data_IF_160653168640
#
_entry.id   IF_160653168640
#
_cell.length_a   1.000
_cell.length_b   1.000
_cell.length_c   1.000
_cell.angle_alpha   90.00
_cell.angle_beta   90.00
_cell.angle_gamma   90.00
#
_symmetry.space_group_name_H-M   'P 1'
#
loop_
_entity.id
_entity.type
_entity.pdbx_description
1 polymer ?
#
# COMPACT_ATOMS: atom_id res chain seq x y z
N UNK A 1 -2.22 4.15 52.97
CA UNK A 1 -2.64 4.72 51.66
C UNK A 1 -1.77 5.35 50.45
N UNK A 2 -1.02 4.36 50.03
CA UNK A 2 0.19 4.63 48.85
C UNK A 2 -0.34 5.80 47.48
N UNK A 3 -0.21 6.46 47.60
CA UNK A 3 -0.27 7.18 46.35
C UNK A 3 0.50 6.51 45.19
N UNK A 4 0.06 6.21 44.05
CA UNK A 4 0.72 6.18 42.90
C UNK A 4 0.90 7.28 42.32
N UNK A 5 1.65 7.78 42.11
CA UNK A 5 2.33 9.09 41.23
C UNK A 5 2.24 8.19 39.54
N UNK A 6 1.55 8.37 39.17
CA UNK A 6 1.79 8.00 37.79
C UNK A 6 2.20 9.57 37.29
N UNK A 7 3.20 9.74 36.44
CA UNK A 7 3.96 10.96 35.75
C UNK A 7 3.08 10.34 34.24
N UNK A 8 1.74 11.27 34.10
CA UNK A 8 1.75 11.32 32.80
C UNK A 8 2.66 12.01 32.43
N UNK A 9 3.54 11.56 31.22
CA UNK A 9 4.65 12.35 30.55
C UNK A 9 3.70 12.62 28.74
N UNK A 10 2.93 13.66 29.43
CA UNK A 10 2.30 14.83 27.99
C UNK A 10 3.22 15.12 27.09
N UNK A 11 2.86 14.46 25.85
CA UNK A 11 3.82 15.27 24.72
C UNK A 11 3.53 16.08 23.94
N UNK A 12 3.51 17.15 24.23
CA UNK A 12 2.63 18.16 23.31
C UNK A 12 3.86 18.78 21.79
N UNK A 13 2.82 18.31 21.28
CA UNK A 13 3.26 18.75 19.21
C UNK A 13 1.90 19.82 19.07
N UNK A 14 2.88 20.92 18.77
CA UNK A 14 2.49 22.04 17.84
C UNK A 14 1.80 21.73 16.64
N UNK A 15 0.68 22.89 16.96
CA UNK A 15 0.12 22.39 14.94
C UNK A 15 0.91 23.27 14.03
N UNK A 16 1.99 22.80 13.76
CA UNK A 16 2.83 23.74 12.35
C UNK A 16 1.77 23.11 10.98
N UNK A 17 1.76 23.81 9.97
CA UNK A 17 1.25 23.64 8.90
C UNK A 17 2.33 22.44 8.04
N UNK A 18 1.58 21.48 7.52
CA UNK A 18 2.51 20.52 6.73
C UNK A 18 2.97 18.87 7.68
N UNK A 19 2.95 19.35 9.21
CA UNK A 19 3.31 18.33 10.19
C UNK A 19 2.40 17.56 9.63
N UNK A 20 3.11 16.53 9.98
CA UNK A 20 2.48 15.18 9.68
C UNK A 20 2.60 14.35 11.26
N UNK A 21 1.74 13.78 12.03
CA UNK A 21 2.06 12.78 13.65
C UNK A 21 1.60 11.31 13.34
N UNK A 22 1.96 10.66 13.12
CA UNK A 22 1.95 8.90 13.28
C UNK A 22 2.06 8.32 14.67
N UNK A 23 0.52 7.95 15.75
CA UNK A 23 0.87 7.18 16.99
C UNK A 23 0.02 6.26 16.88
N UNK A 24 0.04 5.40 17.82
CA UNK A 24 -0.77 4.40 18.72
C UNK A 24 -2.29 4.74 18.79
N UNK A 25 -3.34 4.50 18.19
CA UNK A 25 -4.36 5.26 18.68
C UNK A 25 -4.86 4.49 20.08
N UNK A 26 -4.37 3.61 20.48
CA UNK A 26 -4.58 3.38 22.09
C UNK A 26 -3.85 4.08 23.16
N UNK A 27 -3.30 5.15 22.73
CA UNK A 27 -2.82 5.79 23.72
C UNK A 27 -3.62 6.73 23.31
N UNK A 28 -3.39 7.64 25.10
CA UNK A 28 -4.86 8.69 25.15
C UNK A 28 -3.73 9.71 24.46
N UNK A 29 -4.81 10.36 24.05
CA UNK A 29 -4.29 11.05 23.17
C UNK A 29 -5.66 12.17 23.31
N UNK A 30 -5.47 13.86 22.45
CA UNK A 30 -6.33 14.16 22.54
C UNK A 30 -6.02 15.68 22.01
N UNK A 31 -6.78 16.83 21.38
CA UNK A 31 -6.65 17.95 21.09
C UNK A 31 -7.04 19.12 21.66
N UNK A 32 -6.31 20.09 22.21
CA UNK A 32 -6.15 21.10 22.95
C UNK A 32 -7.23 22.19 22.54
N UNK A 33 -7.46 22.47 22.84
CA UNK A 33 -8.98 23.96 22.20
C UNK A 33 -8.01 25.05 21.20
N UNK A 34 -8.72 24.90 20.22
CA UNK A 34 -8.25 25.94 19.50
C UNK A 34 -8.95 26.94 19.50
N UNK A 35 -8.29 28.14 19.79
CA UNK A 35 -9.26 29.58 19.89
C UNK A 35 -9.52 30.02 18.47
N UNK A 36 -10.73 29.89 18.30
CA UNK A 36 -11.38 30.32 16.82
C UNK A 36 -11.14 31.23 16.28
N UNK A 37 -10.48 31.29 14.41
CA UNK A 37 -10.81 32.79 14.38
C UNK A 37 -12.40 32.21 13.62
N UNK A 38 -12.80 33.76 13.70
CA UNK A 38 -13.78 34.00 13.25
C UNK A 38 -14.58 33.19 12.20
N UNK A 39 -15.12 32.62 11.99
CA UNK A 39 -16.05 31.52 11.42
C UNK A 39 -15.30 31.75 9.69
N UNK A 40 -14.35 32.29 9.25
CA UNK A 40 -13.58 32.17 7.85
C UNK A 40 -12.69 30.45 7.89
N UNK A 41 -13.82 29.94 7.31
CA UNK A 41 -13.66 28.21 6.43
C UNK A 41 -11.71 28.12 6.25
N UNK A 42 -11.32 29.53 5.41
CA UNK A 42 -10.40 29.72 4.56
C UNK A 42 -8.81 29.97 6.03
N UNK A 43 -9.66 30.26 6.93
CA UNK A 43 -8.54 30.49 8.13
C UNK A 43 -8.97 29.51 9.85
N UNK A 44 -9.53 28.41 8.74
CA UNK A 44 -9.80 27.13 9.71
C UNK A 44 -8.62 26.50 9.96
N UNK A 45 -8.54 25.56 11.17
CA UNK A 45 -6.95 24.71 11.10
C UNK A 45 -8.14 23.22 10.24
N UNK A 46 -7.22 23.12 9.44
CA UNK A 46 -7.87 21.86 7.92
C UNK A 46 -6.68 20.73 9.30
N UNK A 47 -7.33 19.63 9.12
CA UNK A 47 -6.58 18.07 9.57
C UNK A 47 -7.52 17.15 8.85
N UNK A 48 -6.16 16.04 8.24
CA UNK A 48 -6.33 15.34 7.88
C UNK A 48 -6.49 13.75 8.45
N UNK A 49 -7.39 13.02 8.83
CA UNK A 49 -7.05 11.86 9.73
C UNK A 49 -6.87 10.65 8.51
N UNK A 50 -6.22 9.57 8.69
CA UNK A 50 -5.96 8.40 8.77
C UNK A 50 -5.67 7.74 9.69
N UNK A 51 -5.78 6.05 9.24
CA UNK A 51 -5.56 4.80 9.96
C UNK A 51 -4.47 4.35 9.38
N UNK A 52 -3.63 3.88 10.02
CA UNK A 52 -2.70 2.64 9.31
C UNK A 52 -3.63 1.02 9.74
N UNK A 53 -3.98 0.21 8.35
CA UNK A 53 -4.46 -0.58 8.95
C UNK A 53 -3.21 -1.76 7.70
N UNK A 54 -3.47 -2.90 8.36
CA UNK A 54 -2.71 -4.44 7.23
C UNK A 54 -3.41 -3.89 5.36
N UNK A 55 -2.57 -3.75 4.73
CA UNK A 55 -3.10 -3.44 3.36
C UNK A 55 -4.10 -4.75 3.04
N UNK A 56 -4.94 -3.98 2.58
CA UNK A 56 -6.06 -4.52 1.95
C UNK A 56 -6.60 -4.21 0.62
N UNK A 57 -7.06 -5.44 -0.28
CA UNK A 57 -7.45 -4.50 -1.47
C UNK A 57 -8.51 -3.89 -1.13
N UNK A 58 -8.57 -2.49 -2.04
CA UNK A 58 -9.95 -1.84 -2.15
C UNK A 58 -10.80 -1.74 -3.45
N UNK A 59 -11.68 -1.39 -3.00
CA UNK A 59 -12.74 -2.18 -4.21
C UNK A 59 -13.51 -0.69 -4.62
N UNK A 60 -13.27 -0.17 -5.69
CA UNK A 60 -14.28 0.75 -6.43
C UNK A 60 -15.10 0.58 -6.95
N UNK A 61 -16.23 1.48 -7.40
CA UNK A 61 -17.27 1.05 -8.48
C UNK A 61 -18.52 0.17 -7.90
N UNK A 62 -19.70 0.04 -8.46
CA UNK A 62 -20.40 -1.01 -8.59
C UNK A 62 -20.03 -2.40 -8.56
N UNK A 63 -19.90 -3.14 -7.67
CA UNK A 63 -19.51 -4.90 -7.61
C UNK A 63 -20.54 -5.62 -7.06
N UNK A 64 -21.60 -5.02 -6.04
CA UNK A 64 -22.66 -5.85 -5.51
C UNK A 64 -22.16 -7.43 -5.62
N UNK A 65 -22.65 -8.23 -5.39
CA UNK A 65 -22.31 -9.42 -5.48
C UNK A 65 -21.09 -10.27 -5.89
N UNK A 66 -20.69 -9.56 -7.34
CA UNK A 66 -19.70 -10.11 -7.76
C UNK A 66 -18.63 -10.03 -7.17
N UNK A 67 -18.21 -9.27 -5.92
CA UNK A 67 -17.03 -8.75 -5.26
C UNK A 67 -16.62 -9.77 -4.61
N UNK A 68 -17.82 -10.96 -4.17
CA UNK A 68 -17.08 -11.90 -4.04
C UNK A 68 -15.97 -13.18 -4.92
N UNK A 69 -16.80 -13.12 -5.74
CA UNK A 69 -16.29 -14.04 -7.25
C UNK A 69 -15.00 -13.18 -7.49
N UNK A 70 -14.68 -11.73 -7.95
CA UNK A 70 -14.09 -10.97 -8.18
C UNK A 70 -12.38 -11.45 -7.23
N UNK A 71 -12.91 -11.08 -5.82
CA UNK A 71 -12.10 -11.69 -4.47
C UNK A 71 -10.87 -12.99 -4.77
N UNK A 72 -11.99 -14.21 -5.26
CA UNK A 72 -11.62 -15.77 -5.34
C UNK A 72 -10.68 -15.70 -7.01
N UNK A 73 -11.03 -14.67 -8.00
CA UNK A 73 -9.92 -14.34 -9.18
C UNK A 73 -8.93 -13.97 -8.50
N UNK A 74 -8.82 -12.48 -7.92
CA UNK A 74 -7.61 -12.45 -7.16
C UNK A 74 -6.87 -13.07 -6.60
N UNK A 75 -7.18 -13.95 -5.47
CA UNK A 75 -6.47 -15.19 -5.01
C UNK A 75 -6.10 -16.22 -5.62
N UNK A 76 -6.53 -16.48 -6.52
CA UNK A 76 -6.14 -17.94 -7.61
C UNK A 76 -4.88 -17.41 -8.45
N UNK A 77 -5.11 -16.23 -8.96
CA UNK A 77 -4.45 -15.59 -10.15
C UNK A 77 -2.82 -15.12 -8.97
N UNK A 78 -3.09 -14.51 -7.74
CA UNK A 78 -1.96 -14.24 -7.09
C UNK A 78 -1.40 -14.85 -6.65
N UNK A 79 -1.77 -16.19 -6.15
CA UNK A 79 -0.90 -17.42 -5.70
C UNK A 79 0.35 -17.91 -6.23
N UNK A 80 0.52 -18.26 -7.61
CA UNK A 80 1.24 -18.36 -8.31
C UNK A 80 2.85 -17.24 -8.60
N UNK A 81 1.92 -15.90 -8.27
CA UNK A 81 2.82 -14.87 -8.19
C UNK A 81 3.62 -14.45 -6.80
N UNK A 82 2.84 -15.12 -6.04
CA UNK A 82 3.48 -14.85 -4.48
C UNK A 82 4.36 -16.21 -3.80
N UNK A 83 4.37 -17.05 -4.55
CA UNK A 83 5.02 -18.57 -4.44
C UNK A 83 5.75 -18.42 -5.10
N UNK A 84 5.90 -17.59 -6.70
CA UNK A 84 7.30 -17.24 -7.65
C UNK A 84 8.44 -16.11 -6.91
N UNK A 85 7.72 -15.03 -6.58
CA UNK A 85 8.43 -14.03 -5.62
C UNK A 85 9.01 -14.42 -4.08
N UNK A 86 8.31 -15.65 -3.58
CA UNK A 86 8.60 -15.82 -2.47
C UNK A 86 9.86 -17.17 -2.03
N UNK A 87 9.85 -17.61 -3.71
CA UNK A 87 11.10 -18.99 -3.54
C UNK A 87 11.83 -17.85 -4.17
N UNK A 88 12.12 -16.81 -4.00
CA UNK A 88 14.02 -16.03 -3.92
C UNK A 88 14.14 -16.14 -5.27
N UNK A 89 13.85 -16.92 -6.67
CA UNK A 89 14.33 -17.04 -7.59
C UNK A 89 14.60 -15.83 -8.98
N UNK A 90 13.85 -14.92 -8.23
CA UNK A 90 13.69 -13.02 -9.05
C UNK A 90 15.18 -12.43 -8.16
N UNK A 91 15.07 -12.90 -6.99
CA UNK A 91 16.44 -12.43 -5.98
C UNK A 91 15.20 -11.26 -4.83
N UNK A 92 15.70 -10.77 -3.77
CA UNK A 92 14.89 -10.17 -2.69
C UNK A 92 14.17 -8.76 -2.88
N UNK A 93 13.61 -8.67 -2.92
CA UNK A 93 13.43 -7.56 -2.47
C UNK A 93 12.50 -6.78 -1.39
N UNK A 94 12.43 -5.73 -0.83
CA UNK A 94 11.51 -5.03 0.18
C UNK A 94 10.78 -3.90 -0.18
N UNK A 95 9.63 -3.50 0.69
CA UNK A 95 9.08 -2.11 0.28
C UNK A 95 8.09 -2.43 -0.10
N UNK A 96 6.62 -1.74 -0.63
CA UNK A 96 5.33 -1.38 -1.16
C UNK A 96 5.25 -1.18 -2.36
N UNK A 97 4.20 -2.30 -2.72
CA UNK A 97 3.27 -1.76 -4.02
C UNK A 97 1.87 -1.27 -4.36
N UNK A 98 1.41 -0.66 -4.44
CA UNK A 98 0.01 -0.87 -4.69
C UNK A 98 -0.22 -0.29 -6.14
N UNK A 99 -0.96 -1.58 -6.96
CA UNK A 99 -0.99 -1.66 -8.12
C UNK A 99 -3.09 -0.93 -8.11
N UNK A 100 -3.32 0.19 -9.57
CA UNK A 100 -4.55 0.34 -9.42
C UNK A 100 -4.76 -0.86 -10.99
N UNK A 101 -6.02 -1.18 -10.60
CA UNK A 101 -6.50 -2.04 -11.68
C UNK A 101 -7.99 -1.80 -12.43
N UNK A 102 -8.07 -1.12 -13.68
CA UNK A 102 -9.50 -0.30 -13.86
C UNK A 102 -10.01 -1.78 -15.10
N UNK A 103 -11.52 -1.77 -14.63
CA UNK A 103 -12.04 -3.07 -15.07
C UNK A 103 -13.23 -2.56 -16.37
N UNK A 104 -13.50 -2.85 -17.36
CA UNK A 104 -14.38 -2.19 -18.13
C UNK A 104 -15.38 -3.76 -17.95
N UNK A 105 -16.75 -3.08 -18.58
CA UNK A 105 -18.01 -3.24 -18.63
C UNK A 105 -17.96 -5.53 -18.85
N UNK A 106 -16.69 -6.00 -20.06
CA UNK A 106 -16.83 -7.13 -20.23
C UNK A 106 -16.02 -7.74 -19.37
N UNK A 107 -15.56 -7.11 -18.12
CA UNK A 107 -14.89 -7.73 -17.15
C UNK A 107 -13.49 -7.85 -17.19
N UNK A 108 -13.01 -7.56 -18.39
CA UNK A 108 -11.21 -7.40 -18.82
C UNK A 108 -10.43 -6.03 -18.39
N UNK A 109 -9.30 -6.45 -17.88
CA UNK A 109 -8.63 -5.35 -17.61
C UNK A 109 -8.28 -4.82 -18.35
N UNK A 110 -8.71 -3.36 -18.47
CA UNK A 110 -8.41 -2.45 -19.59
C UNK A 110 -7.45 -1.37 -19.16
N UNK A 111 -6.92 -1.17 -17.35
CA UNK A 111 -5.50 -0.48 -17.33
C UNK A 111 -5.22 -0.51 -15.56
N UNK A 112 -3.72 -1.06 -15.95
CA UNK A 112 -2.94 -1.17 -14.81
C UNK A 112 -2.01 -0.09 -14.40
N UNK A 113 -1.97 0.24 -13.34
CA UNK A 113 -0.83 1.43 -13.29
C UNK A 113 -0.75 1.72 -11.43
N UNK A 114 0.79 1.51 -11.00
CA UNK A 114 1.48 2.39 -9.91
C UNK A 114 0.67 3.11 -9.09
N UNK A 115 0.05 3.10 -8.06
CA UNK A 115 -0.77 4.39 -7.19
C UNK A 115 0.82 4.31 -5.88
N UNK A 116 1.35 3.61 -5.86
CA UNK A 116 2.37 3.55 -4.82
C UNK A 116 3.00 2.39 -5.30
N UNK A 117 4.61 2.54 -5.08
CA UNK A 117 5.84 2.06 -5.37
C UNK A 117 7.22 2.56 -4.69
N UNK A 118 7.43 1.39 -3.84
CA UNK A 118 8.79 2.07 -2.98
C UNK A 118 9.45 0.70 -2.99
N UNK A 119 9.40 -0.08 -3.83
CA UNK A 119 9.81 -1.71 -3.96
C UNK A 119 11.31 -1.08 -4.27
N UNK A 120 12.47 -1.71 -3.74
CA UNK A 120 14.17 -1.34 -3.75
C UNK A 120 14.52 -2.71 -3.50
N UNK A 121 15.77 -3.41 -3.95
CA UNK A 121 16.73 -4.58 -3.88
C UNK A 121 16.65 -4.43 -2.27
N UNK A 122 16.44 -5.70 -1.78
CA UNK A 122 16.81 -5.67 -0.31
C UNK A 122 18.46 -5.79 -0.36
N UNK A 123 19.61 -4.89 0.41
CA UNK A 123 20.86 -4.84 0.34
C UNK A 123 21.23 -5.68 1.29
N UNK A 124 20.47 -6.14 2.45
CA UNK A 124 20.96 -6.65 3.41
C UNK A 124 21.42 -8.35 3.39
N UNK A 125 20.42 -8.86 2.08
CA UNK A 125 20.85 -9.75 1.69
C UNK A 125 22.23 -10.29 0.82
N UNK A 126 22.58 -8.84 0.97
CA UNK A 126 23.73 -8.74 -0.57
C UNK A 126 24.65 -9.79 -0.40
N UNK A 127 24.89 -10.74 0.31
CA UNK A 127 26.33 -12.13 0.45
C UNK A 127 25.90 -13.15 -0.75
N UNK A 128 25.28 -12.79 -0.96
CA UNK A 128 24.62 -13.73 -1.81
C UNK A 128 24.62 -14.09 -3.64
N UNK A 129 24.44 -12.94 -3.68
CA UNK A 129 24.41 -12.47 -5.25
C UNK A 129 25.79 -12.33 -5.72
N UNK A 130 25.46 -13.39 -6.89
CA UNK A 130 24.84 -14.25 -8.39
C UNK A 130 25.24 -13.41 -9.44
N UNK A 131 26.01 -12.35 -9.53
CA UNK A 131 26.06 -11.82 -10.70
C UNK A 131 26.29 -10.24 -11.08
N UNK A 132 27.19 -10.06 -12.02
CA UNK A 132 27.24 -8.81 -12.30
C UNK A 132 26.91 -8.95 -13.86
N UNK A 133 26.26 -8.21 -14.16
CA UNK A 133 25.93 -8.00 -15.74
C UNK A 133 27.44 -7.59 -16.29
N UNK A 134 26.89 -7.23 -18.09
CA UNK A 134 28.42 -7.60 -18.57
C UNK A 134 28.79 -6.16 -18.75
N UNK A 135 28.24 -5.38 -17.54
CA UNK A 135 28.98 -3.55 -17.51
C UNK A 135 29.12 -3.87 -16.12
N UNK A 136 29.40 -4.41 -15.30
CA UNK A 136 29.98 -4.69 -13.69
C UNK A 136 28.76 -4.21 -12.62
N UNK A 137 27.15 -4.22 -13.43
CA UNK A 137 26.54 -3.58 -12.46
C UNK A 137 25.34 -4.78 -12.04
N UNK A 138 25.08 -4.16 -10.53
CA UNK A 138 24.52 -5.78 -9.72
C UNK A 138 23.18 -6.03 -10.39
N UNK A 139 22.87 -7.26 -10.56
CA UNK A 139 21.89 -7.94 -10.99
C UNK A 139 20.24 -7.29 -10.35
N UNK A 140 20.89 -6.39 -9.63
CA UNK A 140 19.46 -6.06 -8.42
C UNK A 140 18.43 -5.16 -9.10
N UNK A 141 19.00 -4.42 -9.85
CA UNK A 141 18.20 -3.44 -10.65
C UNK A 141 17.14 -4.29 -11.32
N UNK A 142 17.75 -5.86 -11.77
CA UNK A 142 16.47 -6.41 -12.47
C UNK A 142 15.82 -7.16 -11.36
N UNK A 143 16.34 -7.52 -10.59
CA UNK A 143 15.40 -8.31 -9.38
C UNK A 143 13.48 -7.39 -9.31
N UNK A 144 13.82 -6.19 -9.44
CA UNK A 144 12.91 -4.94 -8.99
C UNK A 144 12.07 -5.02 -9.99
N UNK A 145 12.96 -4.52 -11.21
CA UNK A 145 11.87 -4.91 -13.04
C UNK A 145 11.08 -5.98 -12.81
N UNK A 146 12.04 -7.13 -12.42
CA UNK A 146 11.37 -8.47 -12.94
C UNK A 146 10.02 -8.57 -11.71
N UNK A 147 10.37 -8.27 -10.80
CA UNK A 147 8.47 -8.31 -9.59
C UNK A 147 7.83 -7.09 -10.13
N UNK A 148 8.35 -6.12 -10.70
CA UNK A 148 7.38 -5.32 -11.14
C UNK A 148 6.11 -5.50 -12.21
N UNK A 149 7.56 -6.38 -13.40
CA UNK A 149 6.85 -6.83 -14.52
C UNK A 149 6.05 -7.80 -14.09
N UNK A 150 5.74 -8.79 -13.34
CA UNK A 150 5.35 -10.09 -13.13
C UNK A 150 3.62 -9.45 -12.31
N UNK A 151 4.00 -8.69 -11.25
CA UNK A 151 2.58 -8.43 -10.60
C UNK A 151 2.13 -7.28 -11.84
N UNK A 152 2.53 -6.31 -12.48
CA UNK A 152 1.62 -5.96 -13.58
C UNK A 152 1.21 -6.89 -14.77
N UNK A 153 1.89 -7.92 -15.20
CA UNK A 153 1.66 -8.80 -16.19
C UNK A 153 0.14 -9.72 -15.83
N UNK A 154 0.87 -10.19 -14.11
CA UNK A 154 -0.78 -11.17 -13.78
C UNK A 154 -1.80 -10.30 -13.01
N UNK A 155 -1.74 -8.61 -13.10
CA UNK A 155 -3.00 -8.26 -12.44
C UNK A 155 -3.72 -7.72 -14.07
N UNK A 156 -2.33 -7.82 -15.41
CA UNK A 156 -2.92 -7.51 -16.70
C UNK A 156 -4.13 -8.23 -17.25
N UNK A 157 -3.67 -9.79 -17.04
CA UNK A 157 -4.40 -10.91 -17.37
C UNK A 157 -5.71 -11.37 -16.47
N UNK A 158 -5.79 -10.53 -15.24
CA UNK A 158 -7.35 -10.92 -14.34
C UNK A 158 -8.28 -10.76 -15.62
N UNK A 159 -9.25 -12.03 -15.41
CA UNK A 159 -10.63 -11.77 -15.86
C UNK A 159 -11.79 -12.05 -15.10
N UNK A 160 -12.35 -10.86 -14.77
CA UNK A 160 -13.74 -10.88 -13.93
C UNK A 160 -14.72 -10.81 -15.04
N UNK A 161 -15.87 -11.31 -14.07
CA UNK A 161 -17.59 -11.66 -14.66
C UNK A 161 -17.63 -10.19 -15.22
N UNK A 162 -18.49 -10.14 -16.20
CA UNK A 162 -19.34 -8.77 -16.50
C UNK A 162 -20.39 -8.11 -15.61
N UNK A 163 -20.65 -6.65 -15.60
CA UNK A 163 -20.88 -5.88 -15.11
C UNK A 163 -20.84 -4.53 -14.89
N UNK A 164 -21.17 -3.64 -14.05
CA UNK A 164 -20.88 -1.96 -14.45
C UNK A 164 -19.47 -1.40 -15.06
N UNK A 165 -19.21 -0.29 -15.59
CA UNK A 165 -18.21 -0.05 -16.01
C UNK A 165 -17.70 0.92 -14.96
N UNK A 166 -16.61 1.47 -15.26
CA UNK A 166 -15.80 1.94 -13.91
C UNK A 166 -15.57 1.61 -12.54
N UNK A 167 -15.49 0.11 -12.87
CA UNK A 167 -15.23 -0.46 -11.57
C UNK A 167 -13.47 -0.78 -11.85
N UNK A 168 -13.10 -0.38 -10.79
CA UNK A 168 -11.35 -0.74 -10.15
C UNK A 168 -11.41 -1.30 -8.71
N UNK A 169 -10.19 -2.00 -8.55
CA UNK A 169 -9.46 -2.35 -7.36
C UNK A 169 -8.69 -1.80 -7.00
N UNK A 170 -7.52 -1.84 -6.21
CA UNK A 170 -6.58 -1.44 -5.35
C UNK A 170 -5.98 -2.28 -4.91
N UNK A 171 -4.70 -3.09 -5.41
CA UNK A 171 -4.17 -4.69 -4.81
C UNK A 171 -2.86 -4.09 -4.29
N UNK A 172 -2.76 -4.15 -2.87
CA UNK A 172 -1.24 -3.68 -2.42
C UNK A 172 -0.81 -4.86 -2.32
N UNK A 173 0.58 -4.90 -2.20
CA UNK A 173 1.83 -6.19 -2.08
C UNK A 173 2.66 -5.21 -0.94
N UNK A 174 2.94 -6.10 -0.16
CA UNK A 174 4.32 -5.83 0.52
C UNK A 174 4.95 -6.95 0.60
N UNK A 175 6.85 -6.16 0.15
CA UNK A 175 8.03 -7.29 0.73
C UNK A 175 8.19 -7.25 2.12
N UNK A 176 9.04 -8.06 2.48
CA UNK A 176 9.53 -8.28 4.10
C UNK A 176 10.93 -8.67 3.67
#
# INVERSE_FOLDING_TARGET
MKYLYIEYYYRYIPATLGRCIAFDPRVPHGVNRVTGTNQDPRRARVVIHGWFNEPEVCWFGEWGDAETAAATVLDQSLQPLVETIGSGEIGRVVGYLAARVEIDETGSVDRVFAVCDTVQADMEDFRGVIGYDDADRPIMEDAVADVRLNVFETLKNLQFEEGADGRAIVVPFAFE
#
